data_IF_525271794332
#
_entry.id   IF_525271794332
#
_cell.length_a   1.000
_cell.length_b   1.000
_cell.length_c   1.000
_cell.angle_alpha   90.00
_cell.angle_beta   90.00
_cell.angle_gamma   90.00
#
_symmetry.space_group_name_H-M   'P 1'
#
loop_
_entity.id
_entity.type
_entity.pdbx_description
1 polymer ?
#
# COMPACT_ATOMS: atom_id res chain seq x y z
N UNK A 1 -2.51 19.80 8.20
CA UNK A 1 -2.31 19.22 6.72
C UNK A 1 -1.66 17.66 7.03
N UNK A 2 -1.13 17.29 8.23
CA UNK A 2 -0.10 16.26 8.59
C UNK A 2 -1.37 15.35 9.16
N UNK A 3 -1.90 15.74 10.01
CA UNK A 3 -3.12 14.70 10.27
C UNK A 3 -4.11 13.96 8.62
N UNK A 4 -4.49 15.03 8.07
CA UNK A 4 -4.91 14.28 6.86
C UNK A 4 -4.33 13.45 5.98
N UNK A 5 -3.07 13.55 5.95
CA UNK A 5 -1.92 12.65 5.09
C UNK A 5 -1.77 11.53 6.10
N UNK A 6 -1.56 11.26 6.99
CA UNK A 6 -1.93 10.18 8.12
C UNK A 6 -3.02 9.16 8.17
N UNK A 7 -4.51 10.38 7.90
CA UNK A 7 -5.68 9.60 8.10
C UNK A 7 -5.85 8.58 6.17
N UNK A 8 -5.28 9.24 5.14
CA UNK A 8 -4.99 8.72 4.07
C UNK A 8 -4.11 7.34 4.01
N UNK A 9 -2.75 7.84 5.33
CA UNK A 9 -1.98 6.60 5.04
C UNK A 9 -2.40 5.51 5.60
N UNK A 10 -3.04 5.37 6.79
CA UNK A 10 -3.90 4.20 7.30
C UNK A 10 -4.85 3.75 6.86
N UNK A 11 -5.89 4.55 5.60
CA UNK A 11 -6.66 4.33 4.82
C UNK A 11 -5.86 3.67 3.70
N UNK A 12 -4.51 3.50 2.95
CA UNK A 12 -3.78 3.00 2.19
C UNK A 12 -3.49 1.65 2.89
N UNK A 13 -3.05 1.40 4.36
CA UNK A 13 -2.47 0.18 5.25
C UNK A 13 -3.91 -0.81 4.46
N UNK A 14 -5.19 -0.11 5.40
CA UNK A 14 -6.19 -0.49 5.53
C UNK A 14 -6.65 -1.29 4.42
N UNK A 15 -6.35 -0.58 2.90
CA UNK A 15 -6.90 -1.26 1.76
C UNK A 15 -5.90 -2.48 1.49
N UNK A 16 -4.94 -2.33 1.52
CA UNK A 16 -3.58 -3.36 1.27
C UNK A 16 -4.05 -4.58 1.86
N UNK A 17 -4.59 -4.42 3.44
CA UNK A 17 -4.95 -5.76 4.21
C UNK A 17 -6.55 -6.56 3.93
N UNK A 18 -7.56 -5.60 3.48
CA UNK A 18 -8.67 -5.73 2.57
C UNK A 18 -8.54 -6.69 1.72
N UNK A 19 -7.03 -6.67 0.76
CA UNK A 19 -7.01 -7.01 -0.06
C UNK A 19 -6.83 -8.47 -0.28
N UNK A 20 -5.95 -8.79 0.93
CA UNK A 20 -5.67 -10.15 1.25
C UNK A 20 -7.09 -11.05 1.73
N UNK A 21 -7.62 -9.99 2.58
CA UNK A 21 -9.18 -10.92 3.34
C UNK A 21 -9.86 -11.13 2.01
N UNK A 22 -10.47 -10.38 1.17
CA UNK A 22 -10.84 -9.91 0.25
C UNK A 22 -10.41 -10.13 -1.00
N UNK A 23 -9.84 -11.97 -1.08
CA UNK A 23 -9.10 -12.03 -2.25
C UNK A 23 -10.02 -12.06 -3.79
N UNK A 24 -11.24 -12.26 -3.77
CA UNK A 24 -11.89 -12.33 -4.89
C UNK A 24 -12.44 -9.95 -5.33
N UNK A 25 -11.88 -9.47 -4.11
CA UNK A 25 -11.95 -7.58 -5.03
C UNK A 25 -10.17 -7.20 -4.74
N UNK A 26 -9.68 -7.95 -4.67
CA UNK A 26 -8.30 -6.93 -4.48
C UNK A 26 -7.67 -6.50 -5.77
N UNK A 27 -8.47 -6.68 -6.41
CA UNK A 27 -7.83 -5.38 -8.12
C UNK A 27 -8.16 -3.89 -7.58
N UNK A 28 -9.64 -3.87 -6.67
CA UNK A 28 -10.09 -2.59 -6.82
C UNK A 28 -9.20 -2.09 -5.82
N UNK A 29 -8.91 -2.72 -4.42
CA UNK A 29 -8.58 -2.53 -3.52
C UNK A 29 -6.85 -2.05 -3.77
N UNK A 30 -6.19 -2.50 -3.92
CA UNK A 30 -4.90 -2.21 -4.51
C UNK A 30 -4.64 -0.99 -5.46
N UNK A 31 -5.74 -0.67 -6.17
CA UNK A 31 -5.69 0.06 -7.12
C UNK A 31 -6.07 1.26 -6.25
N UNK A 32 -6.85 1.37 -5.22
CA UNK A 32 -7.24 2.05 -4.73
C UNK A 32 -6.26 2.93 -3.87
N UNK A 33 -5.11 1.82 -2.94
CA UNK A 33 -4.13 2.02 -2.49
C UNK A 33 -3.15 2.81 -2.95
N UNK A 34 -2.98 1.96 -4.53
CA UNK A 34 -2.15 3.13 -5.27
C UNK A 34 -2.25 4.29 -5.35
N UNK A 35 -3.76 4.68 -5.99
CA UNK A 35 -4.37 6.08 -6.16
C UNK A 35 -3.84 6.51 -4.93
N UNK A 36 -3.73 6.72 -3.77
CA UNK A 36 -3.89 7.43 -2.94
C UNK A 36 -1.99 7.44 -2.00
N UNK A 37 -1.41 6.53 -2.33
CA UNK A 37 -0.30 6.32 -2.37
C UNK A 37 0.93 7.40 -3.30
N UNK A 38 0.17 7.88 -4.06
CA UNK A 38 0.36 8.43 -5.25
C UNK A 38 -0.07 10.11 -5.14
N UNK A 39 -1.11 10.27 -4.25
CA UNK A 39 -1.65 11.37 -3.84
C UNK A 39 -0.79 12.23 -2.85
N UNK A 40 -0.18 10.95 -1.52
CA UNK A 40 0.49 11.61 -0.93
C UNK A 40 1.84 11.74 -1.41
N UNK A 41 2.56 11.10 -2.21
CA UNK A 41 3.74 11.50 -2.79
C UNK A 41 3.58 12.60 -3.11
N UNK A 42 2.90 13.13 -4.24
CA UNK A 42 2.71 14.48 -4.88
C UNK A 42 2.88 15.41 -3.34
N UNK A 43 1.95 15.45 -2.21
CA UNK A 43 1.24 16.19 -1.35
C UNK A 43 2.94 16.59 -0.45
N UNK A 44 3.35 15.48 -0.21
CA UNK A 44 4.62 14.96 0.59
C UNK A 44 5.51 15.82 0.10
N UNK A 45 6.12 15.61 -1.31
CA UNK A 45 7.37 16.42 -2.05
C UNK A 45 7.20 17.76 -1.59
N UNK A 46 6.79 18.67 -1.09
CA UNK A 46 6.82 19.62 -0.26
C UNK A 46 6.93 19.82 1.23
N UNK A 47 7.09 18.85 1.86
CA UNK A 47 7.27 18.92 3.10
C UNK A 47 8.23 17.58 3.49
N UNK A 48 9.19 17.22 3.11
CA UNK A 48 10.59 16.91 3.06
C UNK A 48 10.67 16.00 4.74
N UNK A 49 9.31 15.05 5.47
CA UNK A 49 9.20 14.92 6.66
C UNK A 49 8.77 13.75 6.67
N UNK A 50 8.10 13.10 6.38
CA UNK A 50 7.16 12.02 5.99
C UNK A 50 7.57 10.71 5.26
N UNK A 51 8.68 9.70 5.31
CA UNK A 51 8.10 8.11 5.36
C UNK A 51 7.71 7.86 3.57
N UNK A 52 7.65 8.61 2.42
CA UNK A 52 7.59 8.61 1.30
C UNK A 52 7.69 7.11 0.93
N UNK A 53 9.36 6.42 1.21
CA UNK A 53 9.77 4.83 0.91
C UNK A 53 8.94 3.87 0.85
N UNK A 54 7.61 3.94 1.73
CA UNK A 54 6.42 2.73 1.75
C UNK A 54 5.63 3.24 0.49
N UNK A 55 5.17 4.36 0.61
CA UNK A 55 4.25 4.83 -0.44
C UNK A 55 4.73 4.42 -1.93
N UNK A 56 6.01 4.34 -1.86
CA UNK A 56 6.55 4.15 -3.42
C UNK A 56 6.69 2.60 -3.39
N UNK A 57 6.83 1.46 -2.11
CA UNK A 57 6.42 0.65 -2.14
C UNK A 57 5.30 0.13 -2.92
N UNK A 58 4.53 0.34 -2.07
CA UNK A 58 2.98 0.31 -2.10
C UNK A 58 2.52 0.28 -3.69
N UNK A 59 3.35 1.01 -4.84
CA UNK A 59 3.23 1.33 -6.27
C UNK A 59 3.51 0.34 -6.57
N UNK A 60 4.81 0.02 -6.11
CA UNK A 60 5.62 -1.10 -6.97
C UNK A 60 5.39 -2.69 -6.80
N UNK A 61 4.47 -2.47 -5.38
CA UNK A 61 3.65 -3.92 -5.22
C UNK A 61 2.10 -4.04 -6.39
N UNK A 62 1.47 -2.69 -6.85
CA UNK A 62 0.91 -3.01 -7.43
C UNK A 62 1.42 -3.33 -9.06
N UNK A 63 2.38 -3.11 -9.18
CA UNK A 63 3.39 -3.19 -10.69
C UNK A 63 3.73 -4.67 -10.27
N UNK A 64 4.36 -5.21 -9.62
CA UNK A 64 4.26 -6.51 -9.50
C UNK A 64 3.50 -7.09 -9.20
N UNK A 65 2.02 -6.88 -8.46
CA UNK A 65 0.49 -7.67 -9.19
C UNK A 65 0.64 -7.64 -10.53
N UNK A 66 0.45 -6.76 -11.43
CA UNK A 66 0.37 -7.17 -12.62
C UNK A 66 1.24 -7.80 -13.47
N UNK A 67 1.97 -7.29 -13.40
CA UNK A 67 3.26 -8.66 -13.71
C UNK A 67 2.77 -10.41 -13.34
N UNK A 68 2.83 -10.77 -11.26
CA UNK A 68 2.31 -11.79 -11.88
C UNK A 68 0.99 -12.11 -12.46
N UNK A 69 0.18 -11.28 -12.59
CA UNK A 69 -1.11 -11.59 -13.04
C UNK A 69 -0.81 -12.54 -14.56
N UNK A 70 0.06 -11.32 -15.44
CA UNK A 70 0.63 -11.65 -16.76
C UNK A 70 1.39 -12.99 -16.47
N UNK A 71 2.61 -13.12 -15.63
CA UNK A 71 2.91 -14.53 -15.93
C UNK A 71 1.95 -15.86 -15.27
N UNK A 72 0.94 -15.92 -14.64
CA UNK A 72 -0.37 -17.11 -14.91
C UNK A 72 0.78 -18.45 -13.83
N UNK A 73 1.96 -18.68 -13.78
CA UNK A 73 2.11 -20.14 -13.55
C UNK A 73 3.03 -20.47 -12.52
N UNK A 74 3.19 -19.28 -11.60
CA UNK A 74 4.43 -19.44 -10.27
C UNK A 74 3.54 -19.12 -9.00
N UNK A 75 3.37 -20.00 -8.01
CA UNK A 75 2.57 -20.01 -6.87
C UNK A 75 3.46 -19.48 -6.18
N UNK A 76 5.26 -19.40 -6.22
CA UNK A 76 5.80 -18.54 -5.63
C UNK A 76 5.85 -17.01 -5.40
N UNK A 77 5.45 -16.54 -7.02
CA UNK A 77 5.34 -15.18 -6.82
C UNK A 77 4.77 -14.69 -5.90
N UNK A 78 2.94 -15.48 -6.09
CA UNK A 78 1.88 -14.64 -5.25
C UNK A 78 1.71 -14.90 -3.64
N UNK A 79 2.62 -15.91 -3.53
CA UNK A 79 2.90 -16.03 -2.18
C UNK A 79 4.00 -15.00 -1.76
N UNK A 80 5.18 -14.81 -2.50
CA UNK A 80 5.95 -13.48 -2.21
C UNK A 80 5.40 -12.00 -2.38
N UNK A 81 4.49 -11.90 -3.55
CA UNK A 81 3.59 -11.24 -3.26
C UNK A 81 2.82 -10.89 -1.85
N UNK A 82 2.40 -11.90 -1.75
CA UNK A 82 0.87 -11.57 -0.31
C UNK A 82 1.91 -11.14 0.71
N UNK A 83 3.47 -12.06 0.95
CA UNK A 83 4.16 -11.91 2.64
C UNK A 83 4.39 -10.45 2.11
N UNK A 84 4.89 -9.50 0.92
CA UNK A 84 5.20 -8.25 0.94
C UNK A 84 4.15 -7.23 0.71
N UNK A 85 2.97 -7.16 0.44
CA UNK A 85 1.80 -7.02 0.74
C UNK A 85 1.21 -6.47 2.11
N UNK A 86 1.58 -8.13 2.63
CA UNK A 86 0.85 -7.84 4.54
C UNK A 86 1.99 -7.26 5.21
N UNK A 87 3.32 -7.16 4.73
CA UNK A 87 4.52 -6.40 5.40
C UNK A 87 4.18 -4.49 5.32
N UNK A 88 4.32 -4.42 4.34
CA UNK A 88 3.94 -3.19 3.78
C UNK A 88 2.54 -2.53 4.40
N UNK A 89 1.65 -2.72 4.34
CA UNK A 89 0.03 -2.81 5.17
C UNK A 89 -0.03 -2.44 6.38
N UNK A 90 0.69 -3.76 7.26
CA UNK A 90 0.88 -3.84 8.83
C UNK A 90 1.73 -2.58 8.82
N UNK A 91 3.04 -2.01 8.29
CA UNK A 91 3.94 -1.13 8.82
C UNK A 91 3.40 0.47 8.14
N UNK A 92 2.50 0.70 7.52
CA UNK A 92 1.59 1.68 7.12
C UNK A 92 0.45 2.17 7.67
N UNK A 93 -0.14 0.99 8.65
CA UNK A 93 -1.00 1.51 9.38
C UNK A 93 -0.08 1.68 11.31
N UNK A 94 0.69 1.02 11.69
CA UNK A 94 1.70 0.93 12.23
C UNK A 94 2.10 2.64 12.37
N UNK A 95 2.73 2.84 11.51
CA UNK A 95 3.01 4.42 11.44
C UNK A 95 2.34 5.71 11.74
N UNK A 96 0.95 5.33 10.75
CA UNK A 96 -0.17 6.10 11.18
C UNK A 96 -0.43 6.37 12.39
N UNK A 97 -0.62 4.86 13.17
CA UNK A 97 -1.17 4.96 14.83
C UNK A 97 -0.25 5.60 15.75
N UNK A 98 1.19 5.58 15.33
CA UNK A 98 2.16 5.97 16.60
C UNK A 98 1.51 7.90 16.56
N UNK A 99 0.94 7.90 15.96
CA UNK A 99 0.27 9.51 15.94
C UNK A 99 -0.61 9.66 16.92
N UNK A 100 -1.95 9.25 16.58
CA UNK A 100 -3.06 9.25 17.54
C UNK A 100 -3.07 8.52 18.85
N UNK A 101 -1.80 8.15 19.27
CA UNK A 101 -1.68 7.81 21.08
C UNK A 101 -0.85 9.01 21.37
#
# INVERSE_FOLDING_TARGET
MLIRIKKMQFLVGICLILQIILSSLFLPFHFIAMFFSIVIIIWQRRFCVLQIRYHYYAVILYIYRLFVMLVLTYSFFEMLYLFLTLYVGLILILLSLKTFL
#
